data_IF_893245754491
#
_entry.id   IF_893245754491
#
_cell.length_a   1.000
_cell.length_b   1.000
_cell.length_c   1.000
_cell.angle_alpha   90.00
_cell.angle_beta   90.00
_cell.angle_gamma   90.00
#
_symmetry.space_group_name_H-M   'P 1'
#
loop_
_entity.id
_entity.type
_entity.pdbx_description
1 polymer ?
#
# COMPACT_ATOMS: atom_id res chain seq x y z
N UNK A 1 2.27 -1.52 9.84
CA UNK A 1 1.74 -1.30 10.74
C UNK A 1 2.28 -2.26 12.25
N UNK A 2 2.28 -2.15 13.26
CA UNK A 2 3.06 -2.55 14.08
C UNK A 2 2.21 -3.32 14.87
N UNK A 3 0.81 -3.37 14.66
CA UNK A 3 -0.49 -4.48 15.75
C UNK A 3 -1.29 -4.77 14.42
N UNK A 4 -1.89 -5.53 14.25
CA UNK A 4 -2.97 -5.96 13.81
C UNK A 4 -3.97 -5.57 14.22
N UNK A 5 -5.53 -4.83 13.02
CA UNK A 5 -6.37 -4.00 13.56
C UNK A 5 -7.55 -5.03 12.40
N UNK A 6 -8.86 -5.28 13.85
CA UNK A 6 -9.54 -6.29 13.31
C UNK A 6 -11.19 -5.74 13.39
N UNK A 7 -12.29 -5.40 12.91
CA UNK A 7 -13.60 -4.78 13.12
C UNK A 7 -14.33 -5.42 14.22
N UNK A 8 -14.36 -6.76 14.44
CA UNK A 8 -14.73 -6.87 15.80
C UNK A 8 -14.12 -6.48 17.10
N UNK A 9 -12.78 -6.13 16.76
CA UNK A 9 -12.04 -6.16 18.31
C UNK A 9 -11.95 -4.61 18.63
N UNK A 10 -11.54 -3.82 17.44
CA UNK A 10 -11.69 -2.48 17.42
C UNK A 10 -12.34 -1.73 18.16
N UNK A 11 -11.91 0.12 18.39
CA UNK A 11 -13.02 0.59 19.19
C UNK A 11 -12.58 1.69 18.92
N UNK A 12 -13.33 2.62 18.43
CA UNK A 12 -13.09 4.30 18.49
C UNK A 12 -12.23 4.70 19.56
N UNK A 13 -11.16 5.77 19.39
CA UNK A 13 -10.54 5.70 19.75
C UNK A 13 -9.08 5.39 20.47
N UNK A 14 -8.98 3.39 19.79
CA UNK A 14 -7.68 2.82 19.43
C UNK A 14 -6.79 3.19 19.18
N UNK A 15 -5.57 3.31 19.45
CA UNK A 15 -4.56 3.49 19.06
C UNK A 15 -3.60 2.62 17.76
N UNK A 16 -3.78 3.16 16.76
CA UNK A 16 -3.12 2.25 15.61
C UNK A 16 -1.18 3.42 15.58
N UNK A 17 -0.23 2.42 15.24
CA UNK A 17 1.08 2.64 15.44
C UNK A 17 1.39 2.28 13.89
N UNK A 18 2.27 2.69 13.01
CA UNK A 18 2.96 2.63 11.82
C UNK A 18 4.49 2.83 11.83
N UNK A 19 5.49 2.35 11.49
CA UNK A 19 6.85 2.13 11.71
C UNK A 19 7.32 2.78 10.18
N UNK A 20 7.66 4.02 9.81
CA UNK A 20 8.36 4.13 8.23
C UNK A 20 9.82 3.58 8.19
N UNK A 21 9.56 2.74 6.73
CA UNK A 21 10.38 1.60 6.46
C UNK A 21 11.55 2.51 5.35
N UNK A 22 11.38 3.47 5.13
CA UNK A 22 12.61 4.88 4.89
C UNK A 22 12.63 6.07 5.11
N UNK A 23 13.14 6.62 5.69
CA UNK A 23 13.58 8.02 5.57
C UNK A 23 12.81 8.94 4.74
N UNK A 24 12.15 9.67 5.15
CA UNK A 24 11.22 10.73 4.52
C UNK A 24 11.25 11.75 5.19
N UNK A 25 11.28 12.77 4.00
CA UNK A 25 11.56 14.47 4.26
C UNK A 25 10.33 15.02 4.03
N UNK A 26 9.91 16.01 5.21
CA UNK A 26 8.77 16.60 4.86
C UNK A 26 9.06 17.87 5.69
N UNK A 27 8.60 18.92 4.28
CA UNK A 27 8.56 20.27 4.71
C UNK A 27 10.56 20.69 4.92
N UNK A 28 10.67 21.97 4.82
CA UNK A 28 12.22 22.28 4.12
C UNK A 28 13.15 21.66 4.84
N UNK A 29 13.13 21.41 6.53
CA UNK A 29 14.21 20.97 7.24
C UNK A 29 13.91 19.60 8.46
N UNK A 30 12.69 18.99 8.33
CA UNK A 30 12.09 17.81 8.99
C UNK A 30 12.16 16.70 8.45
N UNK A 31 13.13 15.78 8.84
CA UNK A 31 12.97 14.15 8.69
C UNK A 31 11.87 13.59 9.68
N UNK A 32 11.10 12.59 9.23
CA UNK A 32 11.20 11.43 9.25
C UNK A 32 11.70 10.13 9.19
N UNK A 33 12.64 9.46 10.25
CA UNK A 33 13.68 8.45 10.35
C UNK A 33 12.86 7.01 10.43
N UNK A 34 13.58 6.02 10.09
CA UNK A 34 13.06 4.99 10.34
C UNK A 34 12.95 4.30 11.95
N UNK A 35 13.41 5.25 12.73
CA UNK A 35 13.75 5.15 14.18
C UNK A 35 12.15 5.86 14.27
N UNK A 36 11.55 6.70 14.01
CA UNK A 36 10.17 7.33 14.45
C UNK A 36 9.13 6.59 14.29
N UNK A 37 8.12 6.80 14.67
CA UNK A 37 6.48 6.26 14.71
C UNK A 37 5.75 7.26 14.48
N UNK A 38 4.65 6.94 13.39
CA UNK A 38 3.55 7.55 12.62
C UNK A 38 2.30 7.03 14.16
N UNK A 39 2.15 7.94 14.65
CA UNK A 39 0.42 7.52 15.58
C UNK A 39 -0.49 8.15 14.89
N UNK A 40 -1.70 7.36 15.65
CA UNK A 40 -2.70 7.85 14.90
C UNK A 40 -3.95 6.65 16.31
N UNK A 41 -5.00 6.83 15.16
CA UNK A 41 -6.28 6.14 16.02
C UNK A 41 -7.40 5.67 15.36
N UNK A 42 -8.40 5.03 15.50
CA UNK A 42 -9.63 4.57 15.20
C UNK A 42 -10.59 5.79 15.19
N UNK A 43 -11.12 6.24 14.08
CA UNK A 43 -12.34 7.21 14.41
C UNK A 43 -13.77 6.37 14.12
N UNK A 44 -13.79 5.34 13.72
CA UNK A 44 -14.93 4.96 13.28
C UNK A 44 -14.81 3.31 13.34
N UNK A 45 -15.82 2.73 13.79
CA UNK A 45 -16.00 1.18 13.62
C UNK A 45 -17.18 0.57 13.21
N UNK A 46 -17.48 -0.12 12.19
CA UNK A 46 -18.99 -0.94 12.15
C UNK A 46 -18.77 -2.24 11.62
N UNK A 47 -18.57 -2.97 12.57
CA UNK A 47 -18.20 -4.94 13.06
C UNK A 47 -19.19 -5.25 11.79
N UNK A 48 -19.37 -6.17 11.07
CA UNK A 48 -20.25 -6.84 10.43
C UNK A 48 -21.11 -7.75 11.36
N UNK A 49 -22.35 -7.64 11.03
CA UNK A 49 -23.45 -8.69 12.20
C UNK A 49 -24.04 -8.95 10.87
N UNK A 50 -24.37 -10.17 11.11
CA UNK A 50 -25.67 -11.07 10.07
C UNK A 50 -25.32 -10.87 8.37
N UNK A 51 -24.15 -11.02 8.22
CA UNK A 51 -23.26 -10.70 6.73
C UNK A 51 -23.74 -9.35 6.30
N UNK A 52 -23.90 -7.83 7.15
CA UNK A 52 -23.38 -6.89 6.73
C UNK A 52 -22.18 -6.64 6.25
N UNK A 53 -21.76 -5.64 5.91
CA UNK A 53 -20.63 -5.04 5.49
C UNK A 53 -19.69 -4.24 6.57
N UNK A 54 -18.28 -4.54 7.18
CA UNK A 54 -17.80 -3.57 8.53
C UNK A 54 -16.85 -2.63 7.61
N UNK A 55 -16.69 -1.87 8.30
CA UNK A 55 -15.83 -0.46 8.27
C UNK A 55 -15.02 -0.50 9.46
N UNK A 56 -13.70 0.35 9.13
CA UNK A 56 -12.98 1.00 10.24
C UNK A 56 -12.29 1.88 9.67
N UNK A 57 -12.45 3.05 10.01
CA UNK A 57 -11.83 4.60 9.47
C UNK A 57 -11.05 4.75 10.31
N UNK A 58 -9.38 4.85 9.96
CA UNK A 58 -8.16 5.35 10.52
C UNK A 58 -8.20 7.27 10.34
N UNK A 59 -7.27 7.54 11.41
CA UNK A 59 -6.42 8.91 11.48
C UNK A 59 -4.93 8.93 11.77
N UNK A 60 -3.66 9.11 11.11
CA UNK A 60 -2.56 8.94 11.67
C UNK A 60 -2.21 10.45 11.60
N UNK A 61 -2.01 11.48 13.00
CA UNK A 61 -1.82 12.85 13.32
C UNK A 61 -0.86 13.34 13.66
N UNK A 62 -0.37 12.59 14.25
CA UNK A 62 1.26 12.64 14.95
C UNK A 62 2.27 11.73 14.77
N UNK A 63 3.27 12.50 14.45
CA UNK A 63 4.85 11.39 14.28
C UNK A 63 5.16 11.62 15.42
N UNK A 64 5.88 10.93 16.21
CA UNK A 64 7.20 10.41 16.65
C UNK A 64 8.38 10.45 16.38
N UNK A 65 9.30 11.55 16.71
CA UNK A 65 10.37 11.70 16.23
C UNK A 65 11.66 10.68 17.00
N UNK A 66 12.73 10.39 16.75
CA UNK A 66 13.87 9.29 17.13
C UNK A 66 14.39 10.33 18.69
N UNK A 67 14.24 11.88 18.72
CA UNK A 67 14.10 12.51 20.00
C UNK A 67 13.03 12.35 21.06
N UNK A 68 12.06 11.70 20.60
CA UNK A 68 10.71 11.27 21.52
C UNK A 68 9.45 12.75 21.18
N UNK A 69 9.78 13.64 20.33
CA UNK A 69 8.93 14.80 20.32
C UNK A 69 7.99 14.29 19.57
N UNK A 70 6.68 14.75 19.83
CA UNK A 70 5.53 14.58 18.68
C UNK A 70 5.26 15.65 18.26
N UNK A 71 5.41 15.59 17.06
CA UNK A 71 4.85 16.39 15.84
C UNK A 71 3.43 16.37 15.05
N UNK A 72 2.45 17.41 15.12
CA UNK A 72 0.90 16.94 14.64
C UNK A 72 1.47 17.09 12.86
N UNK A 73 0.78 16.22 12.61
CA UNK A 73 0.84 16.18 10.72
C UNK A 73 -0.05 15.74 10.30
N UNK A 74 -0.60 15.62 9.18
CA UNK A 74 -1.92 15.23 8.28
C UNK A 74 -1.14 13.96 7.58
N UNK A 75 -1.56 13.23 7.23
CA UNK A 75 -1.16 11.55 7.05
C UNK A 75 -2.61 11.10 5.52
N UNK A 76 -2.18 10.97 4.67
CA UNK A 76 -3.36 10.31 3.46
C UNK A 76 -2.54 9.10 3.39
N UNK A 77 -2.97 7.96 3.86
CA UNK A 77 -2.96 6.72 2.86
C UNK A 77 -3.20 6.27 1.49
N UNK A 78 -1.86 6.06 0.60
CA UNK A 78 -2.13 5.68 -0.64
C UNK A 78 -2.57 5.01 -1.46
N UNK A 79 -1.47 3.97 -0.80
CA UNK A 79 -1.48 2.54 -0.73
C UNK A 79 -1.32 1.65 0.48
N UNK A 80 -2.06 0.77 0.39
CA UNK A 80 -1.51 -0.33 1.01
C UNK A 80 -1.02 -2.19 0.63
N UNK A 81 -0.64 -2.56 0.56
CA UNK A 81 -0.14 -3.91 1.08
C UNK A 81 0.88 -5.32 2.13
N UNK A 82 0.81 -6.27 1.60
CA UNK A 82 1.42 -7.05 2.44
C UNK A 82 2.92 -6.87 2.33
N UNK A 83 3.87 -6.78 3.32
CA UNK A 83 5.10 -7.18 3.50
C UNK A 83 5.72 -7.74 2.23
N UNK A 84 6.45 -7.86 1.71
CA UNK A 84 7.31 -9.12 0.32
C UNK A 84 7.57 -10.27 1.81
N UNK A 85 6.65 -11.23 1.53
CA UNK A 85 7.26 -12.37 2.16
C UNK A 85 8.56 -12.87 2.04
N UNK A 86 9.73 -12.53 3.01
CA UNK A 86 11.07 -13.02 3.72
C UNK A 86 10.87 -14.46 4.01
N UNK A 87 10.15 -15.22 3.13
CA UNK A 87 10.93 -16.71 2.73
C UNK A 87 10.60 -17.40 1.19
N UNK A 88 11.52 -18.17 1.31
CA UNK A 88 12.87 -18.87 1.85
C UNK A 88 13.35 -18.75 0.32
N UNK A 89 15.01 -18.36 0.86
CA UNK A 89 15.88 -18.85 -0.32
C UNK A 89 16.20 -20.67 0.00
N UNK A 90 15.06 -20.79 -1.00
CA UNK A 90 15.19 -22.62 -1.62
C UNK A 90 16.27 -22.84 -1.54
N UNK A 91 17.26 -23.27 -1.19
CA UNK A 91 18.72 -24.08 -1.74
C UNK A 91 18.86 -24.07 -2.52
N UNK A 92 18.99 -23.57 -3.39
CA UNK A 92 19.86 -23.84 -5.07
C UNK A 92 20.67 -25.36 -4.79
N UNK A 93 19.85 -26.79 -4.43
CA UNK A 93 20.60 -27.49 -4.73
C UNK A 93 21.53 -27.32 -6.18
N UNK A 94 22.98 -27.32 -6.47
CA UNK A 94 23.76 -27.45 -7.57
C UNK A 94 23.51 -28.27 -8.03
N UNK A 95 22.85 -28.73 -9.06
CA UNK A 95 23.02 -30.48 -9.20
C UNK A 95 24.78 -30.86 -9.35
N UNK A 96 24.94 -31.71 -8.67
CA UNK A 96 26.07 -32.50 -8.85
C UNK A 96 26.66 -32.63 -9.94
N UNK A 97 28.04 -32.07 -10.07
CA UNK A 97 28.82 -32.34 -11.27
C UNK A 97 28.66 -33.81 -12.03
N UNK A 98 28.69 -33.85 -13.08
CA UNK A 98 28.86 -34.89 -14.00
C UNK A 98 30.01 -34.63 -15.10
N UNK A 99 30.84 -35.13 -15.34
CA UNK A 99 31.66 -35.10 -16.21
C UNK A 99 31.24 -36.44 -17.23
N UNK A 100 30.51 -35.82 -18.40
CA UNK A 100 31.00 -36.68 -19.52
C UNK A 100 30.08 -35.97 -20.85
N UNK A 101 30.73 -35.60 -22.13
CA UNK A 101 29.98 -35.33 -23.41
C UNK A 101 29.41 -36.38 -24.15
N UNK A 102 28.42 -35.93 -24.46
CA UNK A 102 27.64 -36.77 -25.44
C UNK A 102 26.27 -35.92 -25.95
N UNK A 103 26.59 -36.29 -27.35
CA UNK A 103 24.88 -35.55 -28.48
C UNK A 103 24.24 -36.41 -28.40
N UNK A 104 22.33 -35.45 -28.01
CA UNK A 104 21.24 -35.87 -28.33
C UNK A 104 20.56 -34.85 -28.49
N UNK A 105 19.48 -34.89 -29.81
CA UNK A 105 18.53 -33.81 -30.27
C UNK A 105 17.39 -34.12 -29.81
N UNK A 106 16.64 -33.40 -29.05
CA UNK A 106 15.18 -33.77 -29.49
C UNK A 106 14.03 -32.56 -28.56
N UNK A 107 13.94 -31.22 -28.50
CA UNK A 107 12.07 -31.70 -29.08
C UNK A 107 10.93 -31.40 -28.15
N UNK A 108 10.60 -30.20 -28.09
CA UNK A 108 8.92 -30.09 -27.55
C UNK A 108 8.54 -28.71 -26.43
N UNK A 109 7.80 -28.06 -26.45
CA UNK A 109 7.44 -26.90 -25.89
C UNK A 109 7.79 -25.99 -25.18
N UNK A 110 7.85 -25.41 -26.18
CA UNK A 110 7.56 -23.74 -26.31
C UNK A 110 6.12 -23.36 -25.18
N UNK A 111 7.02 -22.80 -23.56
CA UNK A 111 5.65 -22.31 -23.23
C UNK A 111 6.28 -20.84 -22.36
N UNK A 112 5.73 -19.91 -23.19
CA UNK A 112 5.67 -18.42 -23.43
C UNK A 112 4.90 -17.86 -21.60
N UNK A 113 5.53 -17.71 -20.73
CA UNK A 113 4.78 -16.73 -19.90
C UNK A 113 3.79 -16.34 -20.25
N UNK A 114 2.53 -15.85 -19.01
CA UNK A 114 1.80 -14.99 -19.46
C UNK A 114 2.18 -13.12 -19.04
N UNK A 115 2.46 -12.78 -20.24
CA UNK A 115 2.45 -11.25 -20.52
C UNK A 115 0.99 -10.75 -20.13
N UNK A 116 0.93 -10.08 -18.57
CA UNK A 116 0.10 -9.68 -18.10
C UNK A 116 0.04 -7.81 -18.82
N UNK A 117 -0.18 -7.23 -19.90
CA UNK A 117 -0.79 -6.24 -20.50
C UNK A 117 -0.46 -5.07 -19.70
N UNK A 118 0.95 -4.46 -19.21
CA UNK A 118 1.23 -2.75 -19.50
C UNK A 118 0.95 -2.07 -21.20
N UNK A 119 -0.72 -1.95 -21.15
CA UNK A 119 -0.79 -0.87 -22.21
C UNK A 119 0.12 0.30 -21.85
N UNK A 120 1.17 0.16 -22.40
CA UNK A 120 1.80 1.90 -22.43
C UNK A 120 2.92 1.99 -23.93
N UNK A 121 2.55 2.32 -24.85
CA UNK A 121 3.44 3.22 -25.41
C UNK A 121 3.96 2.09 -26.87
N UNK A 122 2.97 1.97 -27.51
CA UNK A 122 3.80 1.76 -28.95
C UNK A 122 3.77 3.50 -29.68
N UNK A 123 5.45 3.83 -30.25
CA UNK A 123 5.64 4.60 -31.29
C UNK A 123 6.87 3.67 -31.99
N UNK A 124 6.10 3.99 -33.29
CA UNK A 124 7.19 3.98 -34.64
C UNK A 124 6.12 3.79 -35.57
N UNK A 125 6.18 5.14 -36.50
CA UNK A 125 5.40 5.05 -37.63
C UNK A 125 4.98 6.37 -38.30
N UNK A 126 5.24 7.22 -38.66
CA UNK A 126 4.95 8.86 -39.26
C UNK A 126 3.72 9.18 -39.09
N UNK A 127 3.64 10.67 -40.27
CA UNK A 127 2.50 11.66 -39.56
C UNK A 127 1.55 11.46 -40.29
N UNK A 128 0.55 11.49 -39.57
CA UNK A 128 -0.95 12.44 -40.03
C UNK A 128 -1.78 13.40 -39.23
N UNK A 129 -1.55 14.91 -39.59
CA UNK A 129 -2.25 16.00 -38.77
C UNK A 129 -3.55 15.42 -39.01
N UNK A 130 -4.19 15.18 -37.91
CA UNK A 130 -5.60 15.43 -37.87
C UNK A 130 -6.30 15.51 -36.56
N UNK A 131 -6.86 16.78 -36.59
CA UNK A 131 -7.63 16.61 -34.44
C UNK A 131 -7.08 16.23 -33.51
N UNK A 132 -6.66 17.73 -32.92
CA UNK A 132 -6.21 17.11 -31.06
C UNK A 132 -7.71 17.87 -30.64
N UNK A 133 -9.05 16.63 -29.71
CA UNK A 133 -9.37 17.31 -28.72
C UNK A 133 -8.61 16.95 -27.96
N UNK A 134 -7.63 18.33 -27.22
CA UNK A 134 -7.28 18.46 -25.94
C UNK A 134 -7.98 17.83 -25.12
N UNK A 135 -7.59 17.15 -24.71
CA UNK A 135 -7.52 15.81 -23.49
C UNK A 135 -7.44 16.34 -21.93
N UNK A 136 -7.78 17.57 -22.03
CA UNK A 136 -7.26 17.54 -20.44
C UNK A 136 -7.74 16.65 -19.56
N UNK A 137 -6.19 15.87 -19.33
CA UNK A 137 -5.95 15.02 -18.08
C UNK A 137 -7.14 15.47 -17.17
N UNK A 138 -8.14 14.74 -16.66
CA UNK A 138 -8.81 15.16 -15.82
C UNK A 138 -7.92 15.33 -14.05
N UNK A 139 -7.96 16.83 -13.45
CA UNK A 139 -7.35 16.93 -12.16
C UNK A 139 -7.08 15.57 -11.71
N UNK A 140 -5.79 15.36 -10.62
CA UNK A 140 -5.60 13.89 -10.08
C UNK A 140 -6.61 14.36 -9.03
N UNK A 141 -7.88 13.27 -8.45
CA UNK A 141 -9.54 14.01 -7.83
C UNK A 141 -8.84 13.64 -6.35
N UNK A 142 -7.37 13.37 -6.15
CA UNK A 142 -6.85 13.08 -4.84
C UNK A 142 -7.42 12.28 -3.83
N UNK A 143 -8.24 11.32 -4.16
CA UNK A 143 -8.63 9.81 -4.28
C UNK A 143 -8.37 8.64 -4.59
N UNK A 144 -8.04 8.28 -3.63
CA UNK A 144 -7.36 6.52 -3.66
C UNK A 144 -8.29 5.62 -3.07
N UNK A 145 -8.29 4.93 -4.25
CA UNK A 145 -8.94 3.31 -3.62
C UNK A 145 -8.14 2.18 -3.91
N UNK A 146 -8.04 0.85 -3.17
CA UNK A 146 -7.42 -0.29 -3.74
C UNK A 146 -8.49 -1.54 -3.55
N UNK A 147 -9.27 -2.09 -4.28
CA UNK A 147 -9.83 -3.27 -3.85
C UNK A 147 -8.46 -4.27 -4.01
N UNK A 148 -9.25 -4.88 -3.18
CA UNK A 148 -8.40 -6.25 -2.40
C UNK A 148 -7.20 -6.78 -2.32
N UNK A 149 -6.52 -5.34 -1.65
CA UNK A 149 -4.91 -5.12 -1.79
C UNK A 149 -4.85 -6.23 -0.39
N UNK A 150 -5.36 -6.14 0.65
CA UNK A 150 -5.18 -7.48 1.44
C UNK A 150 -6.80 -8.33 1.52
N UNK A 151 -6.44 -9.99 1.27
CA UNK A 151 -7.56 -10.42 0.85
C UNK A 151 -9.53 -10.03 1.85
N UNK A 152 -9.83 -9.91 0.70
CA UNK A 152 -11.52 -9.22 1.38
C UNK A 152 -11.48 -7.77 1.78
N UNK A 153 -10.47 -7.17 1.85
CA UNK A 153 -10.71 -5.74 2.00
C UNK A 153 -10.47 -5.11 1.04
N UNK A 154 -11.25 -3.60 1.09
CA UNK A 154 -11.04 -2.73 0.29
C UNK A 154 -10.78 -1.28 1.04
N UNK A 155 -9.97 -0.76 0.29
CA UNK A 155 -9.36 0.50 0.62
C UNK A 155 -9.87 1.64 -0.04
N UNK A 156 -10.49 2.64 0.89
CA UNK A 156 -10.00 4.12 0.29
C UNK A 156 -9.50 5.32 1.03
N UNK A 157 -9.45 6.16 0.29
CA UNK A 157 -8.65 7.40 0.73
C UNK A 157 -8.86 8.75 0.13
N UNK A 158 -9.07 9.99 0.69
CA UNK A 158 -9.46 10.95 0.03
C UNK A 158 -8.23 12.10 0.86
N UNK A 159 -7.20 13.04 0.11
CA UNK A 159 -6.72 13.99 0.42
C UNK A 159 -7.03 15.05 1.00
N UNK A 160 -8.24 15.75 0.52
CA UNK A 160 -8.85 16.56 1.20
C UNK A 160 -9.86 16.03 2.52
N UNK A 161 -9.85 14.75 3.00
CA UNK A 161 -10.89 14.34 4.41
C UNK A 161 -9.57 14.88 5.38
N UNK A 162 -10.36 15.17 6.50
CA UNK A 162 -9.45 14.44 7.97
C UNK A 162 -8.63 13.30 7.79
N UNK A 163 -9.36 12.38 7.94
CA UNK A 163 -9.19 10.78 7.76
C UNK A 163 -7.83 9.73 6.80
N UNK A 164 -7.35 9.63 7.41
CA UNK A 164 -6.24 8.75 6.52
C UNK A 164 -6.78 8.20 5.80
N UNK A 165 -7.77 6.94 6.03
CA UNK A 165 -8.18 6.27 5.11
C UNK A 165 -9.15 5.40 5.74
N UNK A 166 -10.13 4.72 5.03
CA UNK A 166 -11.04 3.63 5.49
C UNK A 166 -11.06 2.33 4.79
N UNK A 167 -10.93 1.28 5.61
CA UNK A 167 -10.98 0.00 5.31
C UNK A 167 -12.91 -0.66 5.30
N UNK A 168 -12.84 -1.45 4.05
CA UNK A 168 -14.07 -1.72 4.09
C UNK A 168 -14.44 -3.33 3.10
N UNK A 169 -14.74 -3.98 4.33
CA UNK A 169 -14.93 -5.93 3.62
C UNK A 169 -16.65 -6.30 3.63
N UNK A 170 -17.08 -6.79 2.96
CA UNK A 170 -18.35 -7.44 2.39
C UNK A 170 -18.61 -8.52 2.91
N UNK A 171 -19.90 -8.81 3.76
CA UNK A 171 -20.13 -9.60 4.52
C UNK A 171 -19.23 -10.45 5.57
N UNK A 172 -18.36 -9.86 5.56
CA UNK A 172 -17.20 -10.45 6.69
C UNK A 172 -16.24 -8.86 7.59
N UNK A 173 -15.84 -9.40 8.54
CA UNK A 173 -14.94 -8.35 9.20
C UNK A 173 -13.50 -7.94 8.67
N UNK A 174 -13.71 -6.57 8.27
CA UNK A 174 -12.42 -6.09 7.94
C UNK A 174 -11.37 -6.94 8.80
N UNK A 175 -10.13 -6.98 8.07
CA UNK A 175 -8.58 -7.30 9.33
C UNK A 175 -8.09 -7.30 8.44
N UNK A 176 -6.63 -6.07 8.61
CA UNK A 176 -5.45 -6.13 8.59
C UNK A 176 -4.77 -6.32 9.28
N UNK A 177 -3.53 -7.20 8.91
CA UNK A 177 -2.44 -8.17 9.77
C UNK A 177 -1.35 -6.95 10.66
N UNK A 178 -0.87 -7.25 11.14
CA UNK A 178 0.99 -6.80 11.43
C UNK A 178 1.41 -6.90 10.55
N UNK A 179 2.65 -6.05 10.11
CA UNK A 179 3.26 -6.02 9.16
C UNK A 179 3.06 -5.41 7.98
N UNK A 180 1.23 -5.15 7.84
CA UNK A 180 1.21 -4.51 6.57
C UNK A 180 1.44 -3.03 6.42
N UNK A 181 2.01 -3.27 5.15
CA UNK A 181 2.99 -2.09 4.28
C UNK A 181 1.57 -0.83 3.93
N UNK A 182 2.34 0.89 4.08
CA UNK A 182 1.57 1.85 3.75
C UNK A 182 2.18 2.90 3.08
N UNK A 183 1.53 3.12 1.77
CA UNK A 183 2.67 4.53 1.34
C UNK A 183 1.68 6.01 1.87
N UNK A 184 2.31 6.84 2.10
CA UNK A 184 1.32 8.03 2.90
C UNK A 184 2.25 9.31 2.03
N UNK A 185 1.41 10.21 1.76
CA UNK A 185 1.45 11.72 1.54
C UNK A 185 1.33 12.33 2.60
N UNK A 186 2.42 12.46 3.63
CA UNK A 186 3.00 13.65 5.14
C UNK A 186 2.88 14.82 4.58
N UNK A 187 2.09 15.70 5.03
CA UNK A 187 2.40 16.88 5.81
C UNK A 187 2.36 17.92 7.00
N UNK A 188 3.42 18.52 7.30
CA UNK A 188 3.35 18.83 8.54
C UNK A 188 2.13 20.07 9.04
N UNK A 189 1.79 19.69 9.97
CA UNK A 189 0.09 20.94 10.76
C UNK A 189 0.64 22.03 11.25
N UNK A 190 0.83 23.20 10.81
CA UNK A 190 1.05 24.21 11.93
C UNK A 190 0.27 24.28 13.02
N UNK A 191 1.10 24.13 14.21
CA UNK A 191 0.83 24.12 15.83
C UNK A 191 -0.70 25.25 15.49
N UNK A 192 -1.67 25.22 15.73
CA UNK A 192 -2.49 26.27 16.00
C UNK A 192 -2.13 27.45 17.28
#
# INVERSE_FOLDING_TARGET
MDKSLDARRAKEGDVVTARPEAKVEIGANLDIETSSRLLGRVDAVQPSIGKSDSVITVTFDKAQLKDGRQISIKATILWIGQPPSLLNPTEISAPADRTTPGVGVGAGMSGTPPTQGYQGSEIAGLPHRHHDPSVSAPPPTGVFSQKDAIPGVNFSSDIRKPESGSFTAAGHNVRIDGGTVFAFALAIKPAP
#
